data_IF_154782005780
#
_entry.id   IF_154782005780
#
_cell.length_a   1.000
_cell.length_b   1.000
_cell.length_c   1.000
_cell.angle_alpha   90.00
_cell.angle_beta   90.00
_cell.angle_gamma   90.00
#
_symmetry.space_group_name_H-M   'P 1'
#
loop_
_entity.id
_entity.type
_entity.pdbx_description
1 polymer ?
#
# COMPACT_ATOMS: atom_id res chain seq x y z
N UNK A 1 -0.55 7.89 3.51
CA UNK A 1 -0.54 6.68 4.37
C UNK A 1 0.25 5.62 3.23
N UNK A 2 1.45 5.15 4.39
CA UNK A 2 2.57 4.38 3.61
C UNK A 2 2.62 2.75 3.95
N UNK A 3 2.40 1.99 3.22
CA UNK A 3 2.52 0.40 3.48
C UNK A 3 3.36 -0.28 2.66
N UNK A 4 4.43 -0.76 3.98
CA UNK A 4 5.77 -1.46 3.82
C UNK A 4 6.20 -2.41 4.08
N UNK A 5 6.44 -3.70 3.72
CA UNK A 5 7.26 -5.13 3.87
C UNK A 5 8.43 -4.60 4.01
N UNK A 6 8.77 -5.49 5.29
CA UNK A 6 10.14 -5.19 6.06
C UNK A 6 10.31 -6.45 6.89
N UNK A 7 11.83 -7.06 7.05
CA UNK A 7 12.83 -7.80 8.08
C UNK A 7 13.69 -7.62 8.75
N UNK A 8 13.39 -8.14 10.04
CA UNK A 8 14.72 -7.54 10.66
C UNK A 8 14.43 -6.30 11.44
N UNK A 9 15.47 -5.95 12.08
CA UNK A 9 15.35 -4.88 13.43
C UNK A 9 14.01 -3.62 12.96
N UNK A 10 13.41 -3.28 14.39
CA UNK A 10 12.07 -2.12 13.19
C UNK A 10 13.30 -0.98 13.27
N UNK A 11 12.65 -0.02 12.56
CA UNK A 11 13.08 1.09 12.32
C UNK A 11 11.74 2.29 11.94
N UNK A 12 11.69 3.45 13.00
CA UNK A 12 10.44 4.39 13.06
C UNK A 12 9.95 5.10 11.86
N UNK A 13 11.77 5.26 10.97
CA UNK A 13 11.54 6.38 9.65
C UNK A 13 11.64 5.69 8.58
N UNK A 14 11.20 6.49 7.87
CA UNK A 14 11.42 5.92 6.22
C UNK A 14 12.86 5.94 5.68
N UNK A 15 13.51 6.93 5.90
CA UNK A 15 14.90 7.20 5.80
C UNK A 15 15.06 8.38 4.89
N UNK A 16 16.02 8.90 5.03
CA UNK A 16 16.18 10.31 3.86
C UNK A 16 17.01 10.04 2.56
N UNK A 17 16.89 10.70 1.81
CA UNK A 17 17.33 10.51 0.58
C UNK A 17 18.51 10.46 0.37
N UNK A 18 19.47 10.95 1.14
CA UNK A 18 21.14 10.65 0.99
C UNK A 18 21.34 9.13 2.46
N UNK A 19 20.62 9.31 2.93
CA UNK A 19 20.77 7.86 4.01
C UNK A 19 18.88 6.91 3.99
N UNK A 20 18.78 6.05 2.94
CA UNK A 20 17.72 5.82 3.00
C UNK A 20 18.13 4.19 3.55
N UNK A 21 19.55 4.25 4.57
CA UNK A 21 19.55 2.93 5.14
C UNK A 21 19.06 3.08 6.79
N UNK A 22 19.13 4.55 7.05
CA UNK A 22 18.58 5.15 8.82
C UNK A 22 17.01 4.53 8.47
N UNK A 23 16.49 4.34 7.53
CA UNK A 23 15.09 3.99 7.91
C UNK A 23 14.40 2.58 7.41
N UNK A 24 13.38 2.44 7.28
CA UNK A 24 12.91 1.14 6.51
C UNK A 24 12.60 1.33 4.85
N UNK A 25 12.88 2.17 4.56
CA UNK A 25 13.08 2.13 2.93
C UNK A 25 14.11 1.19 1.95
N UNK A 26 13.97 0.65 1.07
CA UNK A 26 14.67 -0.52 0.61
C UNK A 26 15.47 0.09 -1.10
N UNK A 27 16.30 0.36 -1.30
CA UNK A 27 16.60 0.09 -2.83
C UNK A 27 16.16 -0.71 -3.65
N UNK A 28 15.57 -0.49 -4.87
CA UNK A 28 15.14 -1.50 -5.70
C UNK A 28 16.21 -1.24 -7.24
N UNK A 29 16.03 -2.13 -8.16
CA UNK A 29 16.68 -1.98 -9.52
C UNK A 29 15.73 -1.61 -10.74
N UNK A 30 15.68 -1.15 -11.23
CA UNK A 30 14.41 -0.95 -12.35
C UNK A 30 14.89 -1.98 -13.17
N UNK A 31 15.49 -2.65 -13.62
CA UNK A 31 15.62 -4.64 -14.29
C UNK A 31 15.14 -5.41 -13.53
N UNK A 32 14.52 -5.00 -11.89
CA UNK A 32 13.93 -5.88 -10.81
C UNK A 32 12.23 -5.03 -10.85
N UNK A 33 12.18 -4.19 -11.58
CA UNK A 33 10.36 -3.41 -11.48
C UNK A 33 10.06 -3.72 -12.54
N UNK A 34 8.72 -3.81 -12.61
CA UNK A 34 7.74 -4.04 -13.88
C UNK A 34 6.69 -3.25 -13.82
N UNK A 35 6.02 -2.36 -14.52
CA UNK A 35 4.99 -1.30 -14.44
C UNK A 35 3.74 -1.69 -15.61
N UNK A 36 2.83 -1.84 -15.52
CA UNK A 36 1.78 -1.92 -16.03
C UNK A 36 0.67 -1.07 -15.80
N UNK A 37 -0.66 -0.67 -16.37
CA UNK A 37 -1.62 -0.05 -15.45
C UNK A 37 -2.73 -1.67 -14.90
N UNK A 38 -3.20 -0.87 -13.89
CA UNK A 38 -3.63 -2.06 -12.90
C UNK A 38 -2.45 -3.31 -11.84
N UNK A 39 -1.36 -2.82 -12.80
CA UNK A 39 -0.60 -4.00 -11.65
C UNK A 39 0.68 -3.09 -11.58
N UNK A 40 1.60 -3.34 -10.27
CA UNK A 40 3.06 -3.52 -10.24
C UNK A 40 4.08 -4.55 -9.26
N UNK A 41 5.83 -4.32 -10.02
CA UNK A 41 6.12 -5.32 -9.23
C UNK A 41 7.06 -4.40 -8.87
N UNK A 42 8.14 -5.11 -7.91
CA UNK A 42 9.56 -4.50 -7.38
C UNK A 42 9.91 -5.53 -6.21
N UNK A 43 11.22 -5.90 -6.53
CA UNK A 43 11.96 -6.47 -5.88
C UNK A 43 12.60 -5.19 -4.63
N UNK A 44 12.44 -5.65 -3.39
CA UNK A 44 13.37 -4.47 -2.45
C UNK A 44 14.42 -5.30 -1.73
N UNK A 45 15.48 -4.89 -2.50
CA UNK A 45 17.22 -5.72 -2.23
C UNK A 45 17.50 -5.91 -1.02
N UNK A 46 16.74 -4.56 -0.42
CA UNK A 46 17.36 -4.77 1.63
C UNK A 46 16.74 -5.80 1.91
N UNK A 47 15.50 -6.19 1.72
CA UNK A 47 14.78 -7.28 2.32
C UNK A 47 14.66 -8.59 1.82
N UNK A 48 15.08 -8.61 0.97
CA UNK A 48 14.70 -9.83 -0.34
C UNK A 48 13.30 -10.31 -0.64
N UNK A 49 12.80 -8.66 -0.64
CA UNK A 49 11.08 -9.61 -0.56
C UNK A 49 10.46 -9.03 -2.07
N UNK A 50 10.12 -9.66 -2.54
CA UNK A 50 9.08 -9.51 -3.92
C UNK A 50 7.90 -9.03 -3.71
N UNK A 51 7.47 -7.29 -4.16
CA UNK A 51 6.03 -7.22 -3.59
C UNK A 51 5.97 -6.97 -4.88
N UNK A 52 4.13 -7.46 -5.34
CA UNK A 52 3.19 -7.48 -6.02
C UNK A 52 1.98 -6.45 -5.50
N UNK A 53 1.26 -5.69 -6.28
CA UNK A 53 0.25 -4.37 -6.01
C UNK A 53 -0.25 -4.44 -7.17
N UNK A 54 -2.05 -4.70 -6.42
CA UNK A 54 -2.93 -4.39 -7.63
C UNK A 54 -4.09 -3.88 -7.22
N UNK A 55 -4.99 -3.02 -7.74
CA UNK A 55 -6.08 -2.83 -6.93
C UNK A 55 -7.87 -3.11 -7.75
N UNK A 56 -8.81 -2.99 -7.17
CA UNK A 56 -9.96 -2.00 -7.56
C UNK A 56 -9.69 -1.02 -7.16
N UNK A 57 -11.28 -0.06 -7.35
CA UNK A 57 -11.63 0.92 -7.29
C UNK A 57 -11.46 1.73 -5.21
N UNK A 58 -11.99 1.06 -4.71
CA UNK A 58 -11.17 1.74 -3.46
C UNK A 58 -10.35 0.67 -2.56
N UNK A 59 -9.95 -0.28 -2.98
CA UNK A 59 -9.37 -1.34 -2.30
C UNK A 59 -8.08 -1.66 -2.98
N UNK A 60 -6.59 -1.32 -2.27
CA UNK A 60 -5.50 -1.97 -2.45
C UNK A 60 -5.63 -3.38 -2.39
N UNK A 61 -4.38 -4.40 -3.37
CA UNK A 61 -4.14 -5.61 -2.49
C UNK A 61 -3.18 -5.83 -2.91
N UNK A 62 -1.72 -6.37 -1.85
CA UNK A 62 -0.32 -6.28 -1.72
C UNK A 62 -0.74 -7.95 -1.99
N UNK A 63 0.61 -7.92 -2.74
CA UNK A 63 1.10 -9.73 -2.41
C UNK A 63 2.93 -9.85 -2.53
N UNK A 64 3.41 -9.95 -0.75
CA UNK A 64 4.34 -9.86 -0.73
C UNK A 64 5.08 -11.19 -0.61
N UNK A 65 6.04 -11.42 -1.06
CA UNK A 65 6.95 -12.85 -1.01
C UNK A 65 8.18 -12.60 -0.52
N UNK A 66 7.91 -12.96 1.14
CA UNK A 66 9.30 -13.23 2.23
C UNK A 66 10.42 -14.27 2.21
N UNK A 67 11.64 -13.82 2.18
CA UNK A 67 12.47 -15.04 2.88
C UNK A 67 11.90 -15.41 3.96
N UNK A 68 12.51 -16.39 4.54
CA UNK A 68 12.51 -17.02 6.10
C UNK A 68 13.29 -15.64 6.65
N UNK A 69 12.54 -15.64 7.53
CA UNK A 69 12.49 -14.63 9.08
C UNK A 69 11.92 -14.75 10.13
N UNK A 70 12.21 -14.59 11.30
CA UNK A 70 11.55 -14.51 12.45
C UNK A 70 10.68 -13.30 12.93
N UNK A 71 11.28 -12.20 12.40
CA UNK A 71 10.90 -10.94 12.25
C UNK A 71 10.68 -10.37 10.97
N UNK A 72 9.52 -11.31 10.38
CA UNK A 72 9.19 -10.39 9.01
C UNK A 72 8.19 -9.52 9.68
N UNK A 73 7.45 -8.06 8.70
CA UNK A 73 6.30 -7.83 9.21
C UNK A 73 6.05 -6.56 7.79
N UNK A 74 4.84 -6.60 8.29
CA UNK A 74 4.18 -5.22 7.25
C UNK A 74 4.06 -3.59 8.27
N UNK A 75 4.73 -2.50 7.61
CA UNK A 75 4.30 -1.70 8.73
C UNK A 75 3.26 -0.36 7.88
N UNK A 76 2.60 -0.09 8.83
CA UNK A 76 1.91 0.77 8.61
C UNK A 76 2.39 2.11 8.96
N UNK A 77 2.30 2.63 8.28
CA UNK A 77 3.01 4.20 8.34
C UNK A 77 2.10 5.83 8.43
N UNK A 78 1.31 6.30 8.96
CA UNK A 78 0.73 7.03 8.71
C UNK A 78 1.09 8.92 9.00
N UNK A 79 2.14 8.94 9.57
CA UNK A 79 3.38 9.87 9.68
C UNK A 79 3.40 10.55 8.22
N UNK A 80 3.67 9.22 6.95
CA UNK A 80 3.78 9.75 5.58
C UNK A 80 3.24 10.19 4.56
N UNK A 81 3.52 11.04 4.09
CA UNK A 81 2.19 11.39 2.92
C UNK A 81 2.99 11.67 1.69
N UNK A 82 2.05 12.04 0.43
CA UNK A 82 2.67 12.46 -0.65
C UNK A 82 2.50 13.96 -0.71
N UNK A 83 3.40 14.97 -0.42
CA UNK A 83 2.80 16.31 -0.61
C UNK A 83 1.73 17.00 0.12
N UNK A 84 1.45 16.21 1.56
CA UNK A 84 0.54 16.66 2.21
C UNK A 84 1.38 16.25 3.58
N UNK A 85 0.57 17.14 5.23
CA UNK A 85 1.01 16.90 6.26
C UNK A 85 0.16 16.12 7.08
N UNK A 86 0.23 15.38 8.03
CA UNK A 86 -0.65 14.68 9.28
C UNK A 86 -0.97 15.78 9.97
N UNK A 87 -2.26 15.79 10.06
CA UNK A 87 -3.03 16.99 11.46
C UNK A 87 -3.39 15.53 11.86
N UNK A 88 -3.73 14.53 12.24
CA UNK A 88 -4.17 13.93 12.90
C UNK A 88 -4.17 12.49 12.16
N UNK A 89 -3.49 11.28 13.15
CA UNK A 89 -3.13 10.05 12.78
C UNK A 89 -3.92 9.03 13.88
N UNK A 90 -4.34 7.83 13.52
CA UNK A 90 -5.21 6.93 14.51
C UNK A 90 -5.22 5.79 13.90
N UNK A 91 -4.85 4.77 14.66
CA UNK A 91 -4.61 3.51 14.58
C UNK A 91 -4.80 2.35 15.56
N UNK A 92 -6.11 1.22 15.02
CA UNK A 92 -6.13 0.25 15.85
C UNK A 92 -6.36 -1.10 15.43
N UNK A 93 -5.80 -1.69 16.60
CA UNK A 93 -6.21 -3.74 16.14
C UNK A 93 -7.15 -3.82 16.59
N UNK A 94 -8.24 -4.54 15.77
CA UNK A 94 -9.52 -4.88 16.23
C UNK A 94 -9.25 -6.52 16.70
N UNK A 95 -8.56 -7.36 15.41
CA UNK A 95 -7.96 -8.61 15.71
C UNK A 95 -6.76 -9.01 15.26
N UNK A 96 -6.16 -10.01 15.15
CA UNK A 96 -4.71 -10.54 14.84
C UNK A 96 -4.82 -10.37 13.40
N UNK A 97 -6.07 -10.10 12.42
CA UNK A 97 -5.73 -10.14 10.93
C UNK A 97 -6.38 -8.69 10.60
N UNK A 98 -6.83 -8.26 11.25
CA UNK A 98 -7.66 -6.83 11.08
C UNK A 98 -7.08 -5.50 12.10
N UNK A 99 -6.82 -4.34 10.94
CA UNK A 99 -6.30 -3.14 11.66
C UNK A 99 -7.69 -1.96 11.02
N UNK A 100 -7.75 -1.20 11.57
CA UNK A 100 -8.10 -0.12 11.07
C UNK A 100 -7.91 1.79 12.07
N UNK A 101 -8.36 2.64 11.24
CA UNK A 101 -7.63 3.98 11.75
C UNK A 101 -7.93 4.90 10.56
N UNK A 102 -7.37 6.19 10.47
CA UNK A 102 -7.19 7.59 9.89
C UNK A 102 -6.41 8.31 9.75
N UNK A 103 -6.17 9.20 8.81
CA UNK A 103 -4.85 9.57 8.53
C UNK A 103 -5.71 11.20 7.96
N UNK A 104 -5.74 11.78 8.49
CA UNK A 104 -6.47 13.93 8.44
C UNK A 104 -5.03 14.61 8.17
N UNK A 105 -5.09 14.87 7.16
CA UNK A 105 -3.74 15.63 6.85
C UNK A 105 -4.31 17.00 5.62
N UNK A 106 -3.51 17.47 5.56
CA UNK A 106 -3.38 19.41 5.17
C UNK A 106 -2.20 19.25 4.47
N UNK A 107 -2.63 19.76 3.14
CA UNK A 107 -1.16 20.05 1.91
C UNK A 107 -1.96 20.72 0.93
N UNK A 108 -1.61 20.42 -0.46
CA UNK A 108 -3.01 20.58 -1.74
C UNK A 108 -4.28 21.00 -1.43
N UNK A 109 -5.06 20.08 -0.54
CA UNK A 109 -6.40 20.34 0.43
C UNK A 109 -6.11 20.55 1.24
N UNK A 110 -6.99 22.33 1.80
CA UNK A 110 -6.78 21.85 3.11
C UNK A 110 -6.94 21.13 3.68
N UNK A 111 -8.23 20.10 4.03
CA UNK A 111 -8.70 19.45 5.22
C UNK A 111 -8.74 17.82 3.96
N UNK A 112 -8.48 17.00 4.35
CA UNK A 112 -8.05 15.69 3.63
C UNK A 112 -8.70 14.65 4.89
N UNK A 113 -9.28 13.75 4.41
CA UNK A 113 -9.84 12.87 5.48
C UNK A 113 -9.80 11.57 4.77
N UNK A 114 -9.07 10.26 5.36
CA UNK A 114 -8.79 9.36 4.70
C UNK A 114 -8.72 8.40 6.06
N UNK A 115 -9.88 7.71 5.63
CA UNK A 115 -10.44 6.40 6.79
C UNK A 115 -9.82 4.97 5.79
N UNK A 116 -9.60 3.86 6.40
CA UNK A 116 -8.97 2.87 6.08
C UNK A 116 -9.44 1.17 6.90
N UNK A 117 -9.60 0.32 7.04
CA UNK A 117 -9.30 -1.24 7.13
C UNK A 117 -8.45 -1.67 6.16
N UNK A 118 -7.64 -2.41 6.83
CA UNK A 118 -6.93 -3.36 6.36
C UNK A 118 -6.72 -5.00 6.76
N UNK A 119 -7.04 -5.67 6.02
CA UNK A 119 -6.60 -7.17 6.14
C UNK A 119 -5.49 -7.67 6.04
N UNK A 120 -4.85 -8.36 6.57
CA UNK A 120 -3.65 -9.38 6.09
C UNK A 120 -3.82 -10.92 6.42
N UNK A 121 -3.17 -11.48 5.94
CA UNK A 121 -3.57 -12.75 5.30
C UNK A 121 -3.37 -14.18 6.44
N UNK A 122 -2.32 -13.32 7.13
CA UNK A 122 -1.39 -14.00 8.38
C UNK A 122 -1.85 -13.33 9.49
N UNK A 123 -2.04 -14.14 10.56
CA UNK A 123 -2.49 -13.42 12.05
C UNK A 123 -0.90 -13.06 12.50
N UNK A 124 -0.96 -11.66 13.01
CA UNK A 124 -0.16 -10.96 13.53
C UNK A 124 0.42 -11.43 14.97
N UNK A 125 1.51 -11.93 15.27
CA UNK A 125 2.10 -12.53 16.47
C UNK A 125 2.52 -11.21 17.70
N UNK A 126 2.72 -10.01 17.24
CA UNK A 126 2.93 -9.11 17.57
C UNK A 126 2.58 -7.64 16.94
N UNK A 127 1.96 -6.59 17.93
CA UNK A 127 1.67 -5.52 17.59
C UNK A 127 2.24 -4.58 18.33
N UNK A 128 3.36 -3.48 17.48
CA UNK A 128 4.12 -2.69 17.52
C UNK A 128 3.51 -1.37 17.56
N UNK A 129 3.06 -0.43 18.16
CA UNK A 129 2.59 1.31 17.72
C UNK A 129 3.88 2.30 18.30
N UNK A 130 3.76 3.00 17.59
CA UNK A 130 4.92 4.23 17.50
C UNK A 130 4.49 5.42 16.78
N UNK A 131 4.28 6.24 17.88
CA UNK A 131 4.33 7.42 17.64
C UNK A 131 5.60 8.60 17.20
N UNK A 132 5.65 8.93 16.65
CA UNK A 132 7.46 9.60 16.09
C UNK A 132 8.28 7.98 16.42
N UNK A 133 9.05 8.40 17.28
CA UNK A 133 10.09 7.27 17.76
C UNK A 133 10.01 6.79 18.83
N UNK A 134 8.80 6.86 19.57
CA UNK A 134 8.73 6.53 21.10
C UNK A 134 7.33 4.96 20.91
N UNK A 135 7.67 4.33 21.56
CA UNK A 135 7.12 3.11 21.50
C UNK A 135 5.89 3.61 22.47
N UNK A 136 4.82 2.24 22.41
CA UNK A 136 3.58 2.53 22.84
C UNK A 136 3.34 1.28 23.52
N UNK A 137 2.32 0.16 24.26
CA UNK A 137 1.94 -0.87 24.61
C UNK A 137 0.69 -0.79 24.86
N UNK A 138 0.35 -0.54 23.50
CA UNK A 138 -1.45 -0.20 23.00
C UNK A 138 -1.90 -0.93 22.22
N UNK A 139 -3.46 -1.20 21.97
CA UNK A 139 -3.87 -2.20 21.04
C UNK A 139 -4.69 -1.09 20.03
N UNK A 140 -4.20 0.52 20.32
CA UNK A 140 -4.76 1.52 19.58
C UNK A 140 -3.75 2.93 20.14
N UNK A 141 -3.94 3.54 19.17
CA UNK A 141 -3.37 5.04 19.63
C UNK A 141 -3.65 5.79 18.55
N UNK A 142 -4.15 7.24 18.87
CA UNK A 142 -3.85 8.80 18.57
C UNK A 142 -2.85 9.35 18.93
N UNK A 143 -2.51 10.03 17.49
CA UNK A 143 -1.47 10.96 17.70
C UNK A 143 -1.27 11.79 16.21
N UNK A 144 0.24 12.24 16.26
CA UNK A 144 0.80 13.05 14.99
C UNK A 144 1.33 12.11 14.04
N UNK A 145 1.88 11.22 14.15
CA UNK A 145 2.56 10.40 13.47
C UNK A 145 2.58 8.57 14.10
N UNK A 146 1.61 8.72 14.04
CA UNK A 146 1.08 6.47 14.58
C UNK A 146 1.57 6.44 13.39
N UNK A 147 2.57 4.62 13.82
CA UNK A 147 3.02 3.96 13.36
C UNK A 147 2.87 2.36 13.26
N UNK A 148 2.45 1.20 12.70
CA UNK A 148 2.04 0.20 13.23
C UNK A 148 2.94 -0.80 12.91
N UNK A 149 3.66 -1.69 13.67
CA UNK A 149 4.15 -2.76 12.76
C UNK A 149 3.41 -3.95 13.09
N UNK A 150 3.01 -4.62 12.14
CA UNK A 150 2.62 -5.64 12.07
C UNK A 150 4.07 -6.92 12.00
N UNK A 151 4.39 -7.90 13.27
CA UNK A 151 5.09 -9.21 13.55
C UNK A 151 4.98 -10.15 13.34
N UNK A 152 5.46 -10.93 12.39
CA UNK A 152 5.17 -11.98 12.11
C UNK A 152 6.31 -13.10 11.58
N UNK A 153 6.34 -14.94 11.60
CA UNK A 153 7.34 -15.36 11.11
C UNK A 153 7.22 -15.19 9.92
N UNK A 154 8.15 -15.56 9.01
CA UNK A 154 7.86 -16.55 7.58
C UNK A 154 8.89 -17.37 7.14
N UNK A 155 8.55 -18.63 6.24
CA UNK A 155 9.30 -19.19 5.98
C UNK A 155 9.59 -18.97 4.31
N UNK A 156 10.43 -19.94 4.01
CA UNK A 156 11.18 -19.28 2.59
C UNK A 156 10.03 -19.34 1.44
N UNK A 157 10.49 -17.94 0.63
CA UNK A 157 9.26 -17.71 -0.20
C UNK A 157 7.86 -17.80 0.27
N UNK A 158 7.39 -17.31 1.58
CA UNK A 158 6.13 -17.36 1.97
C UNK A 158 5.24 -16.47 1.13
N UNK A 159 4.18 -16.41 1.14
CA UNK A 159 3.35 -15.38 0.26
C UNK A 159 2.36 -14.88 1.00
N UNK A 160 2.23 -13.66 1.40
CA UNK A 160 1.68 -13.03 2.70
C UNK A 160 0.96 -11.50 1.68
N UNK A 161 -0.15 -11.89 1.94
CA UNK A 161 -1.70 -10.51 1.47
C UNK A 161 -1.95 -10.42 2.41
N UNK A 162 -2.00 -8.46 1.99
CA UNK A 162 -2.60 -7.17 2.31
C UNK A 162 -3.44 -7.29 1.64
N UNK A 163 -4.94 -6.74 2.15
CA UNK A 163 -5.91 -5.99 1.15
C UNK A 163 -6.13 -4.41 2.41
N UNK A 164 -6.36 -3.57 1.61
CA UNK A 164 -6.65 -2.17 2.27
C UNK A 164 -7.93 -1.19 1.96
N UNK A 165 -8.79 -1.52 2.05
CA UNK A 165 -10.13 -0.62 2.03
C UNK A 165 -9.96 0.93 2.12
N UNK A 166 -10.13 2.02 1.71
CA UNK A 166 -10.22 2.84 1.77
C UNK A 166 -11.89 3.79 1.63
N UNK A 167 -12.36 5.02 2.32
CA UNK A 167 -13.38 5.41 2.60
C UNK A 167 -12.20 6.77 3.37
N UNK A 168 -13.34 8.18 2.16
CA UNK A 168 -13.36 9.46 2.90
C UNK A 168 -14.69 9.73 4.62
N UNK A 169 -14.83 9.07 4.80
CA UNK A 169 -16.33 9.02 5.36
C UNK A 169 -16.41 8.29 6.84
N UNK A 170 -15.77 6.94 7.34
CA UNK A 170 -15.60 6.23 7.72
C UNK A 170 -14.69 5.07 8.19
N UNK A 171 -14.18 4.28 8.83
CA UNK A 171 -13.65 2.80 9.06
C UNK A 171 -14.46 1.80 9.04
N UNK A 172 -15.94 2.17 9.01
CA UNK A 172 -16.77 1.24 9.03
C UNK A 172 -17.03 1.32 7.17
N UNK A 173 -17.18 2.04 6.38
CA UNK A 173 -17.09 1.79 4.95
C UNK A 173 -16.42 1.95 4.72
N UNK A 174 -14.83 2.10 4.62
CA UNK A 174 -13.62 1.70 4.22
C UNK A 174 -13.36 -0.39 4.44
N UNK A 175 -14.56 -0.83 5.55
CA UNK A 175 -14.18 -2.28 5.70
C UNK A 175 -15.40 -3.09 4.91
N UNK A 176 -16.71 -1.90 4.50
CA UNK A 176 -17.70 -2.39 3.54
C UNK A 176 -17.24 -2.40 2.45
N UNK A 177 -16.82 -1.01 2.07
CA UNK A 177 -15.50 -1.51 0.23
C UNK A 177 -14.92 -2.39 0.33
N UNK A 178 -14.12 -2.65 1.38
CA UNK A 178 -13.69 -4.18 1.33
C UNK A 178 -13.67 -5.09 1.26
N UNK A 179 -14.90 -5.25 1.66
CA UNK A 179 -15.50 -6.62 1.90
C UNK A 179 -16.59 -6.83 0.23
N UNK A 180 -17.01 -6.13 -0.06
CA UNK A 180 -17.59 -5.85 -1.41
C UNK A 180 -17.16 -5.76 -2.49
N UNK A 181 -15.66 -5.12 -2.34
CA UNK A 181 -14.88 -5.45 -3.79
C UNK A 181 -14.05 -6.99 -4.00
N UNK A 182 -13.36 -6.82 -2.62
CA UNK A 182 -12.58 -7.81 -2.56
C UNK A 182 -12.86 -8.73 -1.04
N UNK A 183 -13.83 -9.86 -1.34
CA UNK A 183 -14.32 -10.68 -0.68
C UNK A 183 -13.02 -11.77 0.12
N UNK A 184 -12.14 -11.77 -1.18
CA UNK A 184 -11.36 -13.39 -1.60
C UNK A 184 -10.47 -12.71 -1.36
N UNK A 185 -8.80 -13.69 -1.81
CA UNK A 185 -7.53 -13.41 -1.45
C UNK A 185 -6.85 -13.41 -3.19
N UNK A 186 -8.21 -13.87 -4.18
CA UNK A 186 -7.48 -14.34 -5.49
C UNK A 186 -6.73 -12.75 -6.30
N UNK A 187 -5.74 -13.22 -5.98
CA UNK A 187 -4.72 -11.87 -6.56
C UNK A 187 -4.94 -11.87 -8.25
N UNK A 188 -4.60 -12.90 -8.78
CA UNK A 188 -4.43 -13.05 -10.11
C UNK A 188 -5.67 -12.58 -10.85
N UNK A 189 -6.82 -13.02 -10.23
CA UNK A 189 -8.25 -12.69 -10.54
C UNK A 189 -8.34 -10.83 -10.82
N UNK A 190 -7.98 -10.17 -9.40
CA UNK A 190 -7.95 -9.13 -9.25
C UNK A 190 -6.87 -8.14 -10.28
N UNK A 191 -5.91 -9.01 -10.53
CA UNK A 191 -4.56 -7.88 -11.47
C UNK A 191 -5.32 -8.47 -12.74
N UNK A 192 -5.63 -9.16 -12.95
CA UNK A 192 -6.45 -9.19 -14.50
C UNK A 192 -7.56 -8.29 -15.09
N UNK A 193 -8.77 -8.48 -13.61
CA UNK A 193 -9.60 -7.49 -13.78
C UNK A 193 -9.10 -6.44 -13.86
N UNK A 194 -8.53 -5.71 -13.12
CA UNK A 194 -7.60 -4.43 -13.76
C UNK A 194 -7.30 -3.71 -14.28
N UNK A 195 -6.11 -5.23 -15.58
CA UNK A 195 -5.98 -4.86 -16.83
C UNK A 195 -6.79 -4.45 -17.57
N UNK A 196 -7.80 -5.42 -17.16
CA UNK A 196 -9.34 -5.27 -18.61
C UNK A 196 -9.89 -4.30 -18.27
N UNK A 197 -10.20 -3.78 -17.65
CA UNK A 197 -10.26 -2.17 -17.45
C UNK A 197 -9.63 -1.15 -18.04
N UNK A 198 -8.41 -1.50 -17.55
CA UNK A 198 -7.31 -0.36 -18.30
C UNK A 198 -7.07 -0.89 -19.78
N UNK A 199 -7.19 -2.08 -20.16
CA UNK A 199 -7.62 -2.14 -21.82
C UNK A 199 -8.54 -1.70 -22.60
N UNK A 200 -10.09 -2.34 -21.73
CA UNK A 200 -11.26 -1.27 -22.45
C UNK A 200 -11.13 0.64 -22.42
N UNK A 201 -10.72 0.98 -21.50
CA UNK A 201 -10.44 2.45 -21.74
C UNK A 201 -9.11 3.11 -22.33
N UNK A 202 -8.56 2.00 -22.61
CA UNK A 202 -7.07 2.48 -23.37
C UNK A 202 -7.29 2.31 -25.06
N UNK A 203 -8.46 1.29 -25.32
CA UNK A 203 -8.66 0.46 -26.48
C UNK A 203 -9.02 1.54 -27.11
N UNK A 204 -9.88 2.37 -26.28
CA UNK A 204 -10.80 3.40 -27.12
C UNK A 204 -10.31 4.57 -28.35
N UNK A 205 -8.89 4.70 -28.23
CA UNK A 205 -8.54 5.05 -29.09
C UNK A 205 -7.27 4.42 -29.77
N UNK A 206 -7.60 3.73 -31.01
CA UNK A 206 -6.36 3.36 -31.62
C UNK A 206 -5.92 3.80 -32.51
N UNK A 207 -4.38 3.66 -32.59
CA UNK A 207 -3.19 4.67 -32.99
C UNK A 207 -2.67 3.40 -34.38
N UNK A 208 -2.55 3.46 -35.26
CA UNK A 208 -1.67 2.40 -36.42
C UNK A 208 -0.24 3.28 -36.54
N UNK A 209 0.93 2.45 -35.97
CA UNK A 209 2.48 3.08 -36.70
C UNK A 209 3.08 1.69 -35.99
N UNK A 210 3.96 1.32 -36.47
CA UNK A 210 5.19 0.74 -36.67
C UNK A 210 6.72 0.96 -35.73
N UNK A 211 6.53 2.42 -34.97
CA UNK A 211 6.83 2.64 -34.37
C UNK A 211 6.53 2.24 -32.86
N UNK A 212 7.15 1.15 -32.49
CA UNK A 212 6.86 1.20 -31.16
C UNK A 212 7.02 1.93 -29.60
N UNK A 213 8.08 2.71 -30.13
CA UNK A 213 8.56 4.08 -29.41
C UNK A 213 7.45 5.29 -29.20
N UNK A 214 6.84 5.23 -30.38
CA UNK A 214 5.47 6.58 -30.37
C UNK A 214 4.40 5.94 -29.93
N UNK A 215 3.94 4.62 -30.31
CA UNK A 215 2.93 3.72 -29.91
C UNK A 215 2.84 3.87 -27.59
N UNK A 216 4.21 3.80 -27.53
CA UNK A 216 4.16 3.66 -25.93
C UNK A 216 3.98 4.64 -25.58
N UNK A 217 4.49 5.81 -25.90
CA UNK A 217 4.87 7.32 -25.43
C UNK A 217 3.47 7.68 -25.35
N UNK A 218 2.40 7.32 -26.81
CA UNK A 218 1.11 7.53 -26.61
C UNK A 218 0.66 7.10 -25.72
N UNK A 219 0.09 5.74 -25.59
CA UNK A 219 -0.18 4.90 -24.13
C UNK A 219 -0.12 5.59 -22.96
N UNK A 220 0.74 5.70 -22.70
CA UNK A 220 1.21 6.18 -21.62
C UNK A 220 0.87 7.58 -21.15
N UNK A 221 0.72 8.52 -22.11
CA UNK A 221 0.17 9.89 -22.42
C UNK A 221 -1.27 9.53 -21.54
N UNK A 222 -1.76 8.99 -22.61
CA UNK A 222 -3.25 8.82 -22.35
C UNK A 222 -3.89 8.05 -21.23
N UNK A 223 -3.02 6.97 -20.72
CA UNK A 223 -2.98 6.51 -19.69
C UNK A 223 -3.02 7.89 -18.30
N UNK A 224 -2.15 8.51 -18.10
CA UNK A 224 -2.24 9.77 -17.08
C UNK A 224 -2.55 10.79 -17.54
N UNK A 225 -3.32 10.85 -18.25
CA UNK A 225 -5.18 11.93 -18.47
C UNK A 225 -5.98 11.20 -17.89
N UNK A 226 -6.17 9.76 -17.12
CA UNK A 226 -7.03 9.08 -16.84
C UNK A 226 -6.83 8.87 -15.10
N UNK A 227 -5.75 9.55 -14.81
CA UNK A 227 -5.78 8.99 -13.65
C UNK A 227 -6.15 10.07 -12.31
N UNK A 228 -6.42 11.41 -12.85
CA UNK A 228 -7.35 11.91 -12.25
C UNK A 228 -8.75 12.78 -13.45
N UNK A 229 -9.70 12.73 -12.85
CA UNK A 229 -10.46 12.81 -11.08
C UNK A 229 -10.40 11.49 -10.84
N UNK A 230 -10.51 11.54 -9.19
CA UNK A 230 -10.42 9.97 -8.52
C UNK A 230 -12.06 10.28 -7.99
N UNK A 231 -12.62 8.76 -7.84
CA UNK A 231 -13.94 8.59 -7.00
C UNK A 231 -13.47 9.13 -5.46
N UNK A 232 -14.47 10.07 -5.21
CA UNK A 232 -14.34 10.40 -3.43
C UNK A 232 -15.73 10.00 -2.85
N UNK A 233 -16.46 9.00 -3.20
CA UNK A 233 -17.25 8.45 -2.54
C UNK A 233 -17.34 7.04 -2.26
N UNK A 234 -18.15 6.59 -1.14
CA UNK A 234 -18.10 5.33 -1.03
C UNK A 234 -19.28 4.69 -1.98
#
# INVERSE_FOLDING_TARGET
LTIMPATGKVKTGAGTQNNHMAGYSSLYRKNKEFVSPGYYKVFLERYGIDVELTATERVGLHKYTFPKSDKSRVIIDLGEGSADRPTETYLKKINDTLFEGHRFSSGWAKDQWEFFSLIISKPVKEFLVYDRHKRFYVNEKKGDYVKGFLEFSTSRKEEIYVKMGVSTVSTKNALENLMTEMPGWDFEKVKKDAEEKWEKELSKIKIETNDLKKKRIFYTAMYHTMIAPNLYHD
#
